data_IF_234074301117
#
_entry.id   IF_234074301117
#
_cell.length_a   1.000
_cell.length_b   1.000
_cell.length_c   1.000
_cell.angle_alpha   90.00
_cell.angle_beta   90.00
_cell.angle_gamma   90.00
#
_symmetry.space_group_name_H-M   'P 1'
#
loop_
_entity.id
_entity.type
_entity.pdbx_description
1 polymer ?
#
# COMPACT_ATOMS: atom_id res chain seq x y z
N UNK A 1 -14.49 -12.94 -31.17
CA UNK A 1 -14.60 -14.23 -29.89
C UNK A 1 -13.72 -14.00 -29.19
N UNK A 2 -14.45 -13.54 -27.36
CA UNK A 2 -13.40 -13.68 -26.39
C UNK A 2 -13.25 -15.05 -26.18
N UNK A 3 -11.90 -15.17 -26.18
CA UNK A 3 -11.22 -16.76 -25.68
C UNK A 3 -11.23 -16.64 -24.19
N UNK A 4 -12.09 -17.47 -23.82
CA UNK A 4 -11.67 -17.56 -22.04
C UNK A 4 -11.28 -18.69 -21.67
N UNK A 5 -9.97 -18.00 -21.49
CA UNK A 5 -8.75 -18.00 -20.95
C UNK A 5 -8.26 -18.25 -19.73
N UNK A 6 -8.35 -18.74 -18.60
CA UNK A 6 -7.85 -19.30 -17.64
C UNK A 6 -6.24 -18.85 -17.20
N UNK A 7 -5.94 -17.80 -16.45
CA UNK A 7 -4.93 -16.73 -16.06
C UNK A 7 -4.02 -17.61 -15.54
N UNK A 8 -4.15 -18.00 -13.78
CA UNK A 8 -4.30 -18.50 -12.87
C UNK A 8 -4.06 -19.90 -12.91
N UNK A 9 -5.04 -20.90 -13.28
CA UNK A 9 -5.16 -21.76 -13.07
C UNK A 9 -5.43 -23.01 -14.64
N UNK A 10 -5.75 -24.04 -14.36
CA UNK A 10 -6.76 -24.83 -15.48
C UNK A 10 -8.06 -24.88 -14.79
N UNK A 11 -9.05 -24.58 -15.40
CA UNK A 11 -10.33 -24.59 -15.38
C UNK A 11 -10.90 -25.92 -15.77
N UNK A 12 -10.17 -26.50 -16.44
CA UNK A 12 -10.90 -28.12 -16.87
C UNK A 12 -10.10 -29.31 -16.05
N UNK A 13 -9.05 -28.83 -15.29
CA UNK A 13 -8.86 -29.64 -13.98
C UNK A 13 -8.24 -28.44 -13.19
N UNK A 14 -9.57 -28.20 -12.33
CA UNK A 14 -9.18 -27.70 -11.25
C UNK A 14 -8.92 -28.12 -9.86
N UNK A 15 -8.04 -28.30 -9.74
CA UNK A 15 -7.27 -29.08 -8.66
C UNK A 15 -7.31 -27.99 -7.38
N UNK A 16 -7.47 -28.65 -6.10
CA UNK A 16 -7.56 -27.74 -5.06
C UNK A 16 -6.31 -26.87 -4.82
N UNK A 17 -7.20 -26.09 -3.87
CA UNK A 17 -5.97 -24.48 -3.93
C UNK A 17 -4.95 -24.82 -3.11
N UNK A 18 -4.48 -25.64 -2.03
CA UNK A 18 -3.02 -26.30 -1.32
C UNK A 18 -2.60 -27.12 -2.40
N UNK A 19 -3.16 -27.79 -3.66
CA UNK A 19 -2.11 -28.17 -4.35
C UNK A 19 -1.27 -27.41 -5.47
N UNK A 20 -1.86 -26.45 -5.47
CA UNK A 20 -1.49 -24.97 -6.41
C UNK A 20 0.05 -24.53 -6.52
N UNK A 21 0.53 -24.70 -7.52
CA UNK A 21 2.21 -23.86 -6.94
C UNK A 21 1.54 -22.33 -6.68
N UNK A 22 2.38 -21.58 -5.70
CA UNK A 22 2.18 -20.71 -4.57
C UNK A 22 1.91 -19.18 -6.04
N UNK A 23 1.44 -18.35 -6.41
CA UNK A 23 0.72 -17.52 -6.55
C UNK A 23 1.15 -15.75 -5.62
N UNK A 24 2.03 -15.04 -6.04
CA UNK A 24 2.27 -13.90 -5.39
C UNK A 24 2.08 -12.66 -5.86
N UNK A 25 1.13 -11.96 -5.24
CA UNK A 25 1.03 -9.98 -5.57
C UNK A 25 1.55 -9.36 -5.21
N UNK A 26 2.11 -8.61 -5.75
CA UNK A 26 2.81 -7.37 -5.23
C UNK A 26 1.65 -6.16 -4.71
N UNK A 27 1.63 -6.10 -3.63
CA UNK A 27 0.75 -5.34 -1.99
C UNK A 27 1.21 -3.48 -2.05
N UNK A 28 2.02 -2.99 -3.25
CA UNK A 28 2.01 -1.56 -3.29
C UNK A 28 2.55 -1.13 -1.90
N UNK A 29 3.20 -1.96 -1.30
CA UNK A 29 3.80 -1.52 0.04
C UNK A 29 5.48 -0.55 0.23
N UNK A 30 6.05 -1.61 -0.57
CA UNK A 30 7.58 -1.05 -0.71
C UNK A 30 7.95 -1.62 -1.77
N UNK A 31 8.76 -0.91 -2.67
CA UNK A 31 9.56 -0.78 -3.93
C UNK A 31 10.92 -0.10 -3.39
N UNK A 32 11.97 -1.22 -3.52
CA UNK A 32 13.29 -0.75 -3.54
C UNK A 32 14.07 -1.46 -5.08
N UNK A 33 14.53 -0.36 -5.42
CA UNK A 33 15.50 -0.24 -6.59
C UNK A 33 16.73 0.75 -6.91
N UNK A 34 17.96 0.57 -7.75
CA UNK A 34 18.80 1.54 -7.76
C UNK A 34 18.39 2.88 -9.12
N UNK A 35 18.63 3.89 -8.89
CA UNK A 35 17.86 4.69 -9.72
C UNK A 35 18.45 4.55 -11.10
N UNK A 36 19.12 3.80 -11.50
CA UNK A 36 20.16 3.50 -12.89
C UNK A 36 18.62 2.58 -13.07
N UNK A 37 17.36 2.03 -12.75
CA UNK A 37 16.74 1.31 -13.47
C UNK A 37 15.56 2.00 -13.75
N UNK A 38 15.42 2.92 -12.98
CA UNK A 38 14.24 4.04 -13.56
C UNK A 38 14.42 4.49 -14.45
N UNK A 39 16.02 4.87 -14.74
CA UNK A 39 16.25 6.05 -15.75
C UNK A 39 16.86 5.08 -17.15
N UNK A 40 17.30 3.66 -16.97
CA UNK A 40 17.20 2.72 -17.91
C UNK A 40 15.78 2.26 -18.38
N UNK A 41 14.73 2.11 -17.38
CA UNK A 41 13.92 1.10 -18.14
C UNK A 41 12.57 1.72 -18.07
N UNK A 42 12.38 3.12 -17.62
CA UNK A 42 11.21 3.79 -17.21
C UNK A 42 10.08 3.35 -16.60
N UNK A 43 11.00 2.41 -15.54
CA UNK A 43 9.93 1.54 -14.92
C UNK A 43 10.83 0.96 -13.20
N UNK A 44 9.87 0.70 -12.61
CA UNK A 44 10.19 0.31 -10.94
C UNK A 44 10.86 -1.13 -10.97
N UNK A 45 10.45 -2.13 -11.77
CA UNK A 45 11.08 -3.42 -11.92
C UNK A 45 12.34 -3.22 -13.47
N UNK A 46 13.08 -3.47 -12.52
CA UNK A 46 14.17 -3.86 -14.20
C UNK A 46 15.80 -4.77 -13.27
N UNK A 47 16.26 -5.39 -14.13
CA UNK A 47 17.43 -6.18 -13.84
C UNK A 47 17.20 -7.73 -13.27
N UNK A 48 17.90 -7.44 -11.76
CA UNK A 48 17.45 -8.99 -11.30
C UNK A 48 16.31 -8.05 -10.11
N UNK A 49 15.31 -8.96 -10.40
CA UNK A 49 14.50 -8.78 -9.55
C UNK A 49 13.98 -9.70 -8.41
N UNK A 50 13.87 -9.47 -7.24
CA UNK A 50 13.46 -10.27 -6.38
C UNK A 50 12.53 -9.73 -5.51
N UNK A 51 11.42 -10.50 -4.70
CA UNK A 51 10.28 -10.35 -3.58
C UNK A 51 10.81 -10.91 -2.21
N UNK A 52 10.42 -9.61 -1.38
CA UNK A 52 10.07 -9.80 0.31
C UNK A 52 8.58 -10.21 0.32
N UNK A 53 8.41 -11.44 1.19
CA UNK A 53 6.75 -12.24 1.38
C UNK A 53 6.74 -11.36 2.65
N UNK A 54 5.41 -10.76 2.32
CA UNK A 54 4.60 -10.13 3.93
C UNK A 54 3.92 -11.18 3.96
N UNK A 55 3.19 -11.12 5.46
CA UNK A 55 2.35 -11.41 6.14
C UNK A 55 0.50 -11.03 4.77
N UNK A 56 -0.22 -12.13 4.80
CA UNK A 56 -1.21 -11.87 3.75
C UNK A 56 -2.22 -10.47 4.40
N UNK A 57 -2.07 -10.19 6.05
CA UNK A 57 -3.15 -9.20 6.66
C UNK A 57 -1.84 -7.46 6.28
N UNK A 58 -0.75 -7.50 5.79
CA UNK A 58 0.04 -6.25 5.15
C UNK A 58 -0.56 -6.01 3.84
N UNK A 59 -1.18 -6.41 3.19
CA UNK A 59 -1.12 -6.27 1.71
C UNK A 59 -3.17 -5.97 1.68
N UNK A 60 -3.46 -5.17 2.23
CA UNK A 60 -4.67 -4.66 2.18
C UNK A 60 -4.34 -3.10 2.19
N UNK A 61 -4.57 -2.27 1.33
CA UNK A 61 -4.36 -1.44 0.51
C UNK A 61 -5.25 -0.30 0.99
N UNK A 62 -5.46 0.88 1.34
CA UNK A 62 -6.75 2.33 1.55
C UNK A 62 -7.06 2.88 0.38
N UNK A 63 -8.15 2.38 -0.04
CA UNK A 63 -8.29 3.27 -1.37
C UNK A 63 -9.94 3.79 -1.45
N UNK A 64 -10.80 3.47 -0.21
CA UNK A 64 -12.23 3.61 -0.38
C UNK A 64 -12.16 3.89 1.91
N UNK A 65 -12.92 4.39 2.17
CA UNK A 65 -13.25 4.67 3.61
C UNK A 65 -13.48 3.12 4.23
N UNK A 66 -14.04 2.21 3.62
CA UNK A 66 -14.43 1.12 4.38
C UNK A 66 -13.54 -0.04 3.87
N UNK A 67 -12.13 0.38 3.51
CA UNK A 67 -10.80 -0.22 3.62
C UNK A 67 -10.01 0.47 5.16
N UNK A 68 -10.57 1.18 6.12
CA UNK A 68 -10.10 2.00 6.99
C UNK A 68 -10.67 0.70 8.36
N UNK A 69 -11.71 -0.12 8.15
CA UNK A 69 -11.97 -0.39 9.24
C UNK A 69 -11.43 -1.61 9.32
N UNK A 70 -11.08 -2.24 7.98
CA UNK A 70 -9.93 -3.84 7.69
C UNK A 70 -8.65 -3.65 8.22
N UNK A 71 -8.22 -2.39 8.09
CA UNK A 71 -7.05 -2.01 8.17
C UNK A 71 -6.67 -1.71 9.73
N UNK A 72 -7.34 -0.95 10.27
CA UNK A 72 -7.72 -0.43 11.46
C UNK A 72 -8.05 -1.65 12.67
N UNK A 73 -8.54 -2.98 12.26
CA UNK A 73 -8.82 -4.01 12.93
C UNK A 73 -7.61 -4.71 12.67
N UNK A 74 -6.84 -5.00 11.68
CA UNK A 74 -5.27 -5.70 11.56
C UNK A 74 -4.61 -4.80 12.70
N UNK A 75 -4.22 -3.32 12.35
CA UNK A 75 -3.38 -2.64 13.49
C UNK A 75 -3.54 -3.05 14.97
N UNK A 76 -4.53 -2.91 15.48
CA UNK A 76 -5.12 -3.35 16.89
C UNK A 76 -4.48 -4.45 17.15
N UNK A 77 -5.32 -5.58 16.43
CA UNK A 77 -5.12 -6.79 16.49
C UNK A 77 -3.81 -7.23 16.96
N UNK A 78 -2.66 -6.84 15.51
CA UNK A 78 -1.35 -7.14 15.01
C UNK A 78 -0.38 -6.54 15.31
N UNK A 79 -0.45 -5.34 15.68
CA UNK A 79 0.21 -3.98 16.10
C UNK A 79 -0.19 -3.64 17.52
N UNK A 80 -0.93 -2.69 17.96
CA UNK A 80 -1.11 -1.95 18.83
C UNK A 80 -1.17 -2.57 20.23
N UNK A 81 -2.08 -4.02 19.56
CA UNK A 81 -1.84 -4.99 21.37
C UNK A 81 -0.43 -5.41 22.00
N UNK A 82 0.71 -5.03 21.36
CA UNK A 82 1.92 -4.75 22.46
C UNK A 82 2.31 -3.64 22.28
N UNK A 83 1.92 -2.65 22.03
CA UNK A 83 2.34 -1.09 22.13
C UNK A 83 2.18 -0.67 23.79
N UNK A 84 2.27 0.47 24.31
CA UNK A 84 2.28 1.06 25.21
C UNK A 84 0.92 1.96 25.02
N UNK A 85 -0.49 1.80 25.53
CA UNK A 85 -1.74 2.72 25.56
C UNK A 85 -0.71 3.93 25.78
N UNK A 86 -0.76 5.34 24.65
CA UNK A 86 -0.63 6.63 25.02
C UNK A 86 -2.10 7.09 25.80
N UNK A 87 -1.85 7.76 26.66
CA UNK A 87 -3.32 8.64 27.17
C UNK A 87 -3.86 9.45 26.11
N UNK A 88 -4.91 9.50 25.18
CA UNK A 88 -5.57 10.54 24.73
C UNK A 88 -4.70 12.11 25.45
N UNK A 89 -5.21 12.12 26.51
CA UNK A 89 -5.33 13.53 27.29
C UNK A 89 -4.31 14.03 27.43
N UNK A 90 -2.83 13.45 27.21
CA UNK A 90 -1.72 13.81 27.01
C UNK A 90 -1.33 14.13 26.11
N UNK A 91 -2.04 13.90 25.10
CA UNK A 91 -1.10 14.64 23.44
C UNK A 91 -1.91 15.74 22.98
N UNK A 92 -1.60 16.78 22.96
CA UNK A 92 -1.55 18.17 22.65
C UNK A 92 -1.43 18.52 21.17
N UNK A 93 -0.46 17.78 20.36
CA UNK A 93 -0.43 18.15 19.11
C UNK A 93 -0.25 17.03 17.87
N UNK A 94 -0.81 16.85 17.11
CA UNK A 94 -1.09 15.90 16.15
C UNK A 94 -0.20 16.90 14.73
N UNK A 95 1.32 16.24 14.32
CA UNK A 95 1.54 16.88 13.19
C UNK A 95 1.73 15.80 12.56
N UNK A 96 1.31 16.01 11.41
CA UNK A 96 1.19 15.22 9.81
C UNK A 96 1.38 15.27 8.58
N UNK A 97 2.39 14.75 7.70
CA UNK A 97 2.87 15.27 6.76
C UNK A 97 1.74 14.18 5.84
N UNK A 98 1.27 15.20 4.12
CA UNK A 98 0.38 14.50 3.58
C UNK A 98 0.84 14.18 2.29
N UNK A 99 2.17 15.17 1.62
CA UNK A 99 2.63 15.11 0.59
C UNK A 99 2.28 13.64 -0.32
N UNK A 100 2.33 13.88 -1.19
CA UNK A 100 1.52 12.81 -2.47
C UNK A 100 0.82 12.28 -2.82
N UNK A 101 -0.71 11.97 -1.85
CA UNK A 101 -1.66 10.91 -1.97
C UNK A 101 -3.24 11.75 -2.39
N UNK A 102 -2.98 13.23 -1.76
CA UNK A 102 -4.69 13.89 -1.90
C UNK A 102 -3.97 15.32 -2.82
N UNK A 103 -3.11 15.89 -2.84
CA UNK A 103 -2.07 17.31 -3.47
C UNK A 103 -1.45 16.97 -4.66
N UNK A 104 -1.00 18.25 -5.34
CA UNK A 104 0.13 18.34 -6.32
C UNK A 104 1.29 19.03 -5.45
N UNK A 105 1.39 18.90 -4.11
CA UNK A 105 2.25 19.79 -3.49
C UNK A 105 2.38 21.22 -3.76
N UNK A 106 1.21 21.65 -3.94
CA UNK A 106 1.01 23.18 -4.14
C UNK A 106 0.73 24.08 -2.81
N UNK A 107 1.23 24.93 -2.39
CA UNK A 107 1.12 25.39 -1.23
C UNK A 107 1.04 27.02 -2.06
N UNK A 108 -0.60 27.40 -1.67
CA UNK A 108 -0.94 28.74 -1.61
C UNK A 108 -1.12 30.11 0.26
N UNK A 109 -0.25 30.79 -0.27
CA UNK A 109 0.20 32.00 0.56
C UNK A 109 -0.78 33.36 0.48
N UNK A 110 -1.38 33.19 1.33
CA UNK A 110 -2.29 34.59 1.41
C UNK A 110 -1.48 35.57 2.16
N UNK A 111 -1.89 36.74 1.99
CA UNK A 111 -1.30 38.26 2.20
C UNK A 111 -1.53 38.63 3.66
N UNK A 112 -2.63 37.74 3.94
CA UNK A 112 -2.98 37.63 5.89
C UNK A 112 -2.07 36.40 6.44
N UNK A 113 -1.51 35.73 5.77
CA UNK A 113 -0.44 34.33 6.05
C UNK A 113 -1.53 33.48 6.20
N UNK A 114 -2.35 33.32 5.19
CA UNK A 114 -2.78 31.46 5.35
C UNK A 114 -2.23 31.30 4.73
N UNK A 115 -2.30 29.80 5.00
CA UNK A 115 -1.72 28.51 3.97
C UNK A 115 -2.57 27.88 3.26
N UNK A 116 -2.68 27.47 2.38
CA UNK A 116 -3.68 26.22 1.73
C UNK A 116 -3.32 25.70 0.97
N UNK A 117 -3.36 24.13 0.95
CA UNK A 117 -3.12 23.36 -0.18
C UNK A 117 -4.10 23.30 -1.42
N UNK A 118 -3.67 22.86 -2.54
CA UNK A 118 -4.98 22.66 -3.28
C UNK A 118 -4.76 21.15 -3.65
N UNK A 119 -6.15 20.14 -3.11
CA UNK A 119 -6.46 19.11 -2.95
C UNK A 119 -7.17 18.78 -4.61
#
# INVERSE_FOLDING_TARGET
MVQEISVSYDYKNRVRRQERPPLYLENGSIYIFKPEVLVKYNNRLGGKISMYIMDYWKSFDIDTIEDIEVCEYFMRKKILSKQPRINKKDIQLIVYDFDGVMTNNKVIVSEDGRESIIA
#
